data_IF_621463101979
#
_entry.id   IF_621463101979
#
_cell.length_a   1.000
_cell.length_b   1.000
_cell.length_c   1.000
_cell.angle_alpha   90.00
_cell.angle_beta   90.00
_cell.angle_gamma   90.00
#
_symmetry.space_group_name_H-M   'P 1'
#
loop_
_entity.id
_entity.type
_entity.pdbx_description
1 polymer ?
#
# COMPACT_ATOMS: atom_id res chain seq x y z
N UNK A 1 4.27 40.10 -38.52
CA UNK A 1 5.11 39.91 -37.30
C UNK A 1 3.78 40.11 -35.74
N UNK A 2 3.21 40.79 -35.53
CA UNK A 2 2.80 40.52 -34.63
C UNK A 2 1.88 39.46 -34.16
N UNK A 3 1.02 39.17 -35.24
CA UNK A 3 0.02 37.87 -35.38
C UNK A 3 0.84 36.46 -34.96
N UNK A 4 2.23 36.43 -35.19
CA UNK A 4 3.09 35.52 -35.44
C UNK A 4 3.62 35.38 -33.64
N UNK A 5 3.83 36.47 -32.97
CA UNK A 5 4.26 36.87 -31.68
C UNK A 5 3.02 36.38 -31.04
N UNK A 6 1.67 36.27 -31.22
CA UNK A 6 0.54 36.22 -30.58
C UNK A 6 0.51 34.22 -30.07
N UNK A 7 0.83 33.89 -31.90
CA UNK A 7 0.95 32.96 -31.94
C UNK A 7 1.70 31.67 -30.95
N UNK A 8 3.29 32.43 -31.41
CA UNK A 8 4.38 31.58 -30.58
C UNK A 8 4.01 31.94 -28.74
N UNK A 9 3.31 33.47 -28.57
CA UNK A 9 3.16 33.36 -26.91
C UNK A 9 1.79 32.25 -26.79
N UNK A 10 0.79 32.03 -27.92
CA UNK A 10 0.18 31.22 -27.27
C UNK A 10 0.49 29.77 -27.05
N UNK A 11 1.41 29.23 -28.20
CA UNK A 11 2.22 27.91 -27.90
C UNK A 11 2.75 28.09 -26.89
N UNK A 12 3.52 28.92 -26.29
CA UNK A 12 4.66 28.78 -25.43
C UNK A 12 3.48 28.85 -24.21
N UNK A 13 2.53 29.32 -23.66
CA UNK A 13 1.80 29.41 -22.85
C UNK A 13 0.79 28.26 -22.37
N UNK A 14 0.38 27.43 -23.45
CA UNK A 14 -0.13 26.57 -23.16
C UNK A 14 0.95 24.97 -23.09
N UNK A 15 2.14 25.12 -23.58
CA UNK A 15 3.01 23.77 -23.28
C UNK A 15 3.57 24.18 -21.46
N UNK A 16 3.62 25.30 -20.90
CA UNK A 16 3.86 25.72 -19.81
C UNK A 16 2.82 25.19 -19.24
N UNK A 17 1.51 25.92 -19.07
CA UNK A 17 0.30 25.45 -18.66
C UNK A 17 0.00 24.02 -18.43
N UNK A 18 0.72 23.13 -19.56
CA UNK A 18 0.79 21.47 -19.67
C UNK A 18 1.77 21.10 -18.27
N UNK A 19 2.64 21.20 -18.63
CA UNK A 19 4.13 20.99 -17.73
C UNK A 19 3.80 21.03 -16.27
N UNK A 20 3.43 22.95 -16.06
CA UNK A 20 2.92 22.51 -14.37
C UNK A 20 2.05 22.22 -13.80
N UNK A 21 0.52 21.70 -14.82
CA UNK A 21 -0.07 20.70 -14.43
C UNK A 21 0.47 19.21 -14.12
N UNK A 22 1.08 18.64 -14.63
CA UNK A 22 1.79 17.49 -14.78
C UNK A 22 2.89 17.78 -13.40
N UNK A 23 3.74 18.60 -13.36
CA UNK A 23 4.37 18.72 -12.07
C UNK A 23 3.76 18.77 -10.70
N UNK A 24 2.84 19.80 -10.73
CA UNK A 24 1.66 19.88 -9.63
C UNK A 24 1.13 17.97 -9.10
N UNK A 25 0.64 17.35 -10.34
CA UNK A 25 0.03 16.19 -10.06
C UNK A 25 1.19 15.43 -9.60
N UNK A 26 2.35 15.13 -9.94
CA UNK A 26 3.75 14.80 -9.65
C UNK A 26 3.99 14.84 -8.19
N UNK A 27 3.93 16.46 -7.72
CA UNK A 27 4.30 16.60 -5.99
C UNK A 27 3.62 16.41 -5.37
N UNK A 28 2.12 16.14 -6.03
CA UNK A 28 0.71 15.69 -4.99
C UNK A 28 0.82 13.98 -5.11
N UNK A 29 1.35 13.47 -5.70
CA UNK A 29 1.35 11.79 -6.06
C UNK A 29 2.81 11.52 -4.61
N UNK A 30 3.76 12.40 -4.81
CA UNK A 30 4.77 12.19 -3.76
C UNK A 30 4.32 12.53 -2.27
N UNK A 31 3.90 13.42 -2.52
CA UNK A 31 3.69 14.17 -1.40
C UNK A 31 2.45 13.19 -0.51
N UNK A 32 1.68 12.26 -1.45
CA UNK A 32 0.97 10.96 -0.77
C UNK A 32 1.83 9.82 -0.48
N UNK A 33 2.58 9.71 -1.27
CA UNK A 33 3.58 8.60 -0.88
C UNK A 33 4.75 8.48 0.28
N UNK A 34 5.22 10.09 0.65
CA UNK A 34 5.71 10.32 1.72
C UNK A 34 4.47 10.58 3.21
N UNK A 35 3.12 10.65 2.40
CA UNK A 35 2.74 10.54 3.98
C UNK A 35 2.25 8.81 4.74
N UNK A 36 2.15 8.29 3.38
CA UNK A 36 1.93 6.72 3.75
C UNK A 36 3.38 6.31 3.96
N UNK A 37 4.57 6.47 3.91
CA UNK A 37 6.00 6.01 4.69
C UNK A 37 5.89 6.42 6.13
N UNK A 38 5.66 7.69 5.84
CA UNK A 38 5.57 8.62 7.42
C UNK A 38 4.58 7.35 8.38
N UNK A 39 3.60 7.22 7.73
CA UNK A 39 2.78 6.62 8.69
C UNK A 39 3.42 5.16 9.00
N UNK A 40 3.45 4.26 7.74
CA UNK A 40 4.46 2.93 8.44
C UNK A 40 5.54 3.44 9.47
N UNK A 41 6.03 4.51 9.00
CA UNK A 41 7.35 4.46 9.99
C UNK A 41 6.69 4.88 11.74
N UNK A 42 5.75 5.64 11.59
CA UNK A 42 4.88 5.72 12.76
C UNK A 42 4.57 4.31 13.78
N UNK A 43 4.15 3.45 12.97
CA UNK A 43 3.65 2.17 13.30
C UNK A 43 4.79 1.24 13.21
N UNK A 44 5.42 1.50 12.75
CA UNK A 44 7.25 0.71 13.25
C UNK A 44 7.68 0.96 14.24
N UNK A 45 8.14 2.45 14.37
CA UNK A 45 8.23 2.88 15.50
C UNK A 45 7.34 2.85 17.33
N UNK A 46 6.35 2.80 16.69
CA UNK A 46 5.60 2.09 18.25
C UNK A 46 5.65 0.82 18.22
N UNK A 47 5.89 0.34 17.04
CA UNK A 47 5.87 -1.66 17.78
C UNK A 47 7.34 -1.26 18.55
N UNK A 48 8.26 -0.48 18.06
CA UNK A 48 9.52 -0.81 18.89
C UNK A 48 9.71 -0.68 20.27
N UNK A 49 9.25 0.62 19.84
CA UNK A 49 8.93 1.11 21.40
C UNK A 49 8.08 0.07 22.54
N UNK A 50 6.75 -0.39 22.21
CA UNK A 50 6.37 -1.60 22.42
C UNK A 50 7.33 -2.89 22.88
N UNK A 51 8.42 -3.26 22.10
CA UNK A 51 9.58 -3.89 22.95
C UNK A 51 10.23 -3.96 24.06
N UNK A 52 9.95 -2.62 24.46
CA UNK A 52 10.12 -2.89 25.75
C UNK A 52 9.34 -3.34 26.94
N UNK A 53 8.25 -3.31 26.61
CA UNK A 53 6.67 -4.12 27.35
C UNK A 53 6.62 -5.48 26.91
N UNK A 54 6.82 -6.59 28.58
CA UNK A 54 6.65 -7.91 27.80
C UNK A 54 5.61 -8.70 27.14
N UNK A 55 4.36 -7.64 27.99
CA UNK A 55 2.87 -7.74 27.36
C UNK A 55 2.82 -7.20 25.89
N UNK A 56 2.99 -6.38 25.51
CA UNK A 56 2.87 -5.33 24.04
C UNK A 56 3.93 -6.11 23.12
N UNK A 57 4.94 -7.05 23.29
CA UNK A 57 6.11 -7.43 22.80
C UNK A 57 5.36 -8.67 22.55
N UNK A 58 4.24 -9.92 23.41
CA UNK A 58 3.57 -10.91 23.08
C UNK A 58 3.02 -10.24 22.02
N UNK A 59 2.11 -9.39 22.18
CA UNK A 59 1.07 -9.17 21.04
C UNK A 59 1.61 -8.60 19.67
N UNK A 60 2.91 -8.11 19.17
CA UNK A 60 3.63 -7.99 18.33
C UNK A 60 4.11 -9.55 17.55
N UNK A 61 4.68 -10.56 18.27
CA UNK A 61 4.86 -11.55 17.88
C UNK A 61 3.89 -12.23 17.46
N UNK A 62 2.67 -12.35 18.07
CA UNK A 62 1.11 -13.07 17.38
C UNK A 62 0.93 -12.18 16.31
N UNK A 63 0.88 -10.84 16.32
CA UNK A 63 0.73 -10.17 14.90
C UNK A 63 1.61 -10.74 13.87
N UNK A 64 2.97 -10.74 13.84
CA UNK A 64 3.80 -11.61 13.12
C UNK A 64 3.50 -12.71 12.69
N UNK A 65 3.06 -13.51 13.57
CA UNK A 65 2.61 -14.79 13.65
C UNK A 65 1.63 -14.97 12.55
N UNK A 66 0.22 -14.52 12.93
CA UNK A 66 -0.71 -13.79 11.93
C UNK A 66 -0.35 -13.99 10.88
N UNK A 67 0.52 -13.05 10.32
CA UNK A 67 0.58 -12.32 9.13
C UNK A 67 1.45 -13.25 8.12
N UNK A 68 2.57 -13.91 9.18
CA UNK A 68 2.91 -14.96 7.94
C UNK A 68 2.50 -16.50 7.62
N UNK A 69 1.97 -16.65 9.19
CA UNK A 69 1.56 -18.11 8.83
C UNK A 69 -0.55 -18.23 8.32
N UNK A 70 -0.78 -17.03 8.17
CA UNK A 70 -2.30 -16.75 7.47
C UNK A 70 -2.71 -17.18 8.85
N UNK A 71 -2.94 -16.84 9.97
CA UNK A 71 -4.12 -17.15 10.91
C UNK A 71 -4.33 -16.27 10.84
N UNK A 72 -5.62 -16.09 12.30
CA UNK A 72 -6.70 -15.34 12.84
C UNK A 72 -6.45 -15.93 14.15
N UNK A 73 -7.12 -14.94 15.12
CA UNK A 73 -7.62 -14.73 16.38
C UNK A 73 -8.23 -16.06 16.87
N UNK A 74 -7.73 -16.62 18.19
CA UNK A 74 -8.58 -17.83 18.80
C UNK A 74 -10.26 -16.75 18.35
N UNK A 75 -10.81 -17.99 18.05
CA UNK A 75 -12.35 -18.17 17.58
C UNK A 75 -12.94 -16.85 16.64
N UNK A 76 -12.21 -16.77 15.59
CA UNK A 76 -12.17 -16.32 14.24
C UNK A 76 -12.53 -17.45 13.06
N UNK A 77 -12.91 -17.13 12.12
CA UNK A 77 -13.12 -17.97 11.17
C UNK A 77 -12.96 -17.07 9.47
N UNK A 78 -11.78 -17.47 9.02
CA UNK A 78 -11.52 -16.94 7.57
C UNK A 78 -12.66 -17.97 6.66
N UNK A 79 -13.54 -17.38 5.77
CA UNK A 79 -14.38 -17.42 4.54
C UNK A 79 -13.72 -17.64 3.50
N UNK A 80 -12.82 -18.60 3.00
CA UNK A 80 -12.22 -18.39 0.90
C UNK A 80 -13.22 -18.92 0.04
N UNK A 81 -13.32 -17.94 -0.79
CA UNK A 81 -14.50 -18.19 -1.63
C UNK A 81 -13.39 -19.19 -2.81
N UNK A 82 -13.99 -20.34 -2.87
CA UNK A 82 -12.69 -21.46 -3.78
C UNK A 82 -12.89 -21.30 -5.06
N UNK A 83 -13.89 -20.29 -6.39
CA UNK A 83 -14.09 -19.91 -7.48
C UNK A 83 -13.11 -19.00 -7.66
N UNK A 84 -12.48 -18.43 -6.61
CA UNK A 84 -11.49 -17.21 -7.25
C UNK A 84 -10.29 -17.35 -6.60
N UNK A 85 -9.61 -18.03 -7.91
CA UNK A 85 -8.33 -18.94 -7.90
C UNK A 85 -7.18 -18.10 -8.08
N UNK A 86 -7.44 -16.37 -7.40
CA UNK A 86 -6.42 -15.21 -7.18
C UNK A 86 -5.86 -15.24 -5.84
N UNK A 87 -7.04 -16.20 -4.91
CA UNK A 87 -6.03 -15.65 -3.72
C UNK A 87 -5.26 -16.24 -2.83
N UNK A 88 -4.55 -15.67 -2.51
CA UNK A 88 -2.83 -16.00 -1.98
C UNK A 88 -2.82 -16.76 -0.88
N UNK A 89 -3.86 -16.93 -0.05
CA UNK A 89 -4.10 -17.57 1.00
C UNK A 89 -4.05 -18.88 1.13
N UNK A 90 -4.93 -19.34 -0.57
CA UNK A 90 -4.88 -21.10 -0.88
C UNK A 90 -3.70 -21.73 -0.75
N UNK A 91 -2.28 -20.55 -1.04
CA UNK A 91 -1.36 -21.44 -1.38
C UNK A 91 -0.28 -22.38 -0.36
N UNK A 92 -1.24 -22.46 0.88
CA UNK A 92 -0.24 -23.08 1.96
C UNK A 92 -0.86 -23.42 2.78
N UNK A 93 -2.32 -23.24 2.76
CA UNK A 93 -3.40 -23.69 3.98
C UNK A 93 -4.68 -25.12 3.39
N UNK A 94 -4.35 -26.15 4.23
CA UNK A 94 -4.79 -27.26 3.49
C UNK A 94 -3.54 -28.68 3.09
N UNK A 95 -4.23 -29.69 3.06
CA UNK A 95 -3.70 -30.76 2.32
C UNK A 95 -4.16 -30.85 1.23
N UNK A 96 -2.94 -31.44 -0.05
CA UNK A 96 -2.75 -31.18 -1.02
C UNK A 96 -3.31 -32.19 -1.44
N UNK A 97 -4.92 -32.98 -1.07
CA UNK A 97 -5.63 -33.68 -1.66
C UNK A 97 -6.86 -33.25 -1.61
N UNK A 98 -6.78 -31.70 -0.97
CA UNK A 98 -8.21 -30.69 -1.50
C UNK A 98 -8.35 -30.25 -2.82
N UNK A 99 -6.88 -30.05 -3.23
CA UNK A 99 -6.76 -29.68 -4.35
C UNK A 99 -7.23 -30.18 -5.99
N UNK A 100 -7.97 -31.44 -5.85
CA UNK A 100 -7.96 -32.18 -6.57
C UNK A 100 -9.58 -32.73 -7.37
N UNK A 101 -10.33 -31.90 -6.81
CA UNK A 101 -11.68 -32.09 -7.31
C UNK A 101 -12.35 -30.89 -7.23
#
# INVERSE_FOLDING_TARGET
>A
MFSVFVLYFAYTAFNQYQMLNDLNKSIEQKNAEKAEVAKKAGELKEDVDKMNDEEALLELIEKIARDQYKMVKPNEIIYIDKNKNDNKLIQGIGSKEDLEN
#
